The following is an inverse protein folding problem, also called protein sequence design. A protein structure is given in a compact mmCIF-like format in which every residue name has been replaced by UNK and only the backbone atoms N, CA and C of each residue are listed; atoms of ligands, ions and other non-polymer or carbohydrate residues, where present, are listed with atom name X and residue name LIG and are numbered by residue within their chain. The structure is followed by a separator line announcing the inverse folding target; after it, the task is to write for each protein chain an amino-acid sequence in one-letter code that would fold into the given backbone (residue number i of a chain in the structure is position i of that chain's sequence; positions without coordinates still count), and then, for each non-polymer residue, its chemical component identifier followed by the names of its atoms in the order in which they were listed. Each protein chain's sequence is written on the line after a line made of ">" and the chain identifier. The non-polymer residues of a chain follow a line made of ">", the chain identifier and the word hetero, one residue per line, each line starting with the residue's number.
data_IF_486049497514
#
_entry.id   IF_486049497514
#
_cell.length_a   1.000
_cell.length_b   1.000
_cell.length_c   1.000
_cell.angle_alpha   90.00
_cell.angle_beta   90.00
_cell.angle_gamma   90.00
#
_symmetry.space_group_name_H-M   'P 1'
#
loop_
_entity.id
_entity.type
_entity.pdbx_description
1 polymer ?
#
# COMPACT_ATOMS: atom_id res chain seq x y z
N UNK A 1 10.72 -7.70 3.17
CA UNK A 1 10.30 -6.53 2.51
C UNK A 1 10.98 -5.53 2.78
N UNK A 2 11.59 -4.10 1.64
CA UNK A 2 12.13 -3.65 1.68
C UNK A 2 11.03 -2.39 1.32
N UNK A 3 10.82 -1.38 1.74
CA UNK A 3 9.93 -0.57 2.00
C UNK A 3 10.99 0.89 1.26
N UNK A 4 10.88 1.83 -0.24
CA UNK A 4 12.09 2.47 -0.33
C UNK A 4 11.49 3.76 0.53
N UNK A 5 12.68 4.57 0.97
CA UNK A 5 12.78 5.52 1.83
C UNK A 5 11.71 7.06 1.50
N UNK A 6 11.61 6.53 0.07
CA UNK A 6 10.90 8.18 -0.09
C UNK A 6 9.30 7.60 0.25
N UNK A 7 8.90 6.10 0.08
CA UNK A 7 7.48 5.73 0.75
C UNK A 7 7.08 6.08 2.28
N UNK A 8 8.43 6.01 3.11
CA UNK A 8 8.56 6.11 4.06
C UNK A 8 8.52 7.89 4.52
N UNK A 9 8.66 8.52 3.77
CA UNK A 9 8.77 9.90 4.57
C UNK A 9 7.42 10.33 3.87
N UNK A 10 7.37 9.84 2.81
CA UNK A 10 5.30 10.48 2.45
C UNK A 10 4.63 10.42 3.62
N UNK A 11 4.89 8.82 4.15
CA UNK A 11 3.82 8.16 4.55
C UNK A 11 4.53 8.59 6.31
N UNK A 12 5.44 9.30 6.86
CA UNK A 12 5.95 9.64 7.95
C UNK A 12 5.22 9.96 9.55
N UNK A 13 3.96 10.78 8.31
CA UNK A 13 2.92 11.17 9.86
C UNK A 13 2.20 10.12 10.67
N UNK A 14 1.83 9.32 9.19
CA UNK A 14 1.20 7.71 9.66
C UNK A 14 2.45 7.11 10.61
N UNK A 15 3.30 6.58 10.35
CA UNK A 15 4.83 6.02 11.15
C UNK A 15 4.96 6.20 12.44
N UNK A 16 4.42 7.99 12.16
CA UNK A 16 4.86 8.72 13.38
C UNK A 16 3.72 8.33 14.72
N UNK A 17 2.63 7.76 13.87
CA UNK A 17 1.81 7.58 15.25
C UNK A 17 1.08 5.95 15.37
N UNK A 18 1.60 5.68 14.35
CA UNK A 18 1.42 3.84 14.66
C UNK A 18 1.95 3.12 13.98
N UNK A 19 3.50 3.36 13.73
CA UNK A 19 4.57 2.47 13.01
C UNK A 19 4.55 2.24 11.85
N UNK A 20 5.91 1.33 11.16
CA UNK A 20 6.20 1.31 10.28
C UNK A 20 5.77 -0.24 9.38
N UNK A 21 4.39 -0.02 9.88
CA UNK A 21 3.72 -1.04 8.61
C UNK A 21 3.43 -1.02 7.90
N UNK A 22 3.45 -2.02 6.58
CA UNK A 22 3.25 -1.79 4.92
C UNK A 22 3.00 -3.36 4.09
N UNK A 23 2.05 -3.80 3.58
CA UNK A 23 1.68 -4.59 2.52
C UNK A 23 2.35 -3.89 1.53
N UNK A 24 2.83 -4.68 0.53
CA UNK A 24 2.83 -4.74 -0.76
C UNK A 24 1.88 -5.38 -1.83
N UNK A 25 1.15 -4.48 -2.69
CA UNK A 25 0.11 -4.60 -3.13
C UNK A 25 0.44 -5.44 -4.96
N UNK A 26 2.01 -4.90 -5.18
CA UNK A 26 2.27 -5.70 -6.51
C UNK A 26 2.69 -4.32 -7.53
N UNK A 27 3.27 -4.66 -8.24
CA UNK A 27 3.75 -3.73 -9.42
C UNK A 27 2.80 -3.60 -10.08
N UNK A 28 2.57 -2.08 -11.17
CA UNK A 28 1.36 -2.14 -12.40
C UNK A 28 2.30 -0.99 -12.84
N UNK A 29 2.38 -1.22 -14.00
CA UNK A 29 3.02 -0.17 -14.75
C UNK A 29 4.22 0.38 -14.69
N UNK A 30 4.76 -0.67 -14.20
CA UNK A 30 6.62 0.06 -13.82
C UNK A 30 6.68 0.80 -12.39
N UNK A 31 5.46 1.22 -11.49
CA UNK A 31 5.34 1.62 -10.37
C UNK A 31 4.91 0.13 -9.64
N UNK A 32 5.68 0.72 -8.45
CA UNK A 32 5.53 -0.60 -6.82
C UNK A 32 4.20 0.16 -6.27
N UNK A 33 3.17 -0.31 -5.75
CA UNK A 33 2.18 0.20 -4.55
C UNK A 33 2.13 -0.55 -3.17
N UNK A 34 2.35 -0.02 -2.53
CA UNK A 34 2.37 -0.48 -0.91
C UNK A 34 1.24 0.44 -0.34
N UNK A 35 0.14 -0.94 0.82
CA UNK A 35 -1.10 -0.58 1.36
C UNK A 35 -0.42 -0.32 3.10
N UNK A 36 -0.59 0.76 3.69
CA UNK A 36 -0.08 1.10 4.69
C UNK A 36 -0.86 0.27 5.72
N UNK A 37 -0.77 -0.42 7.21
CA UNK A 37 -1.15 -1.47 7.49
C UNK A 37 -1.40 -0.74 8.94
N UNK A 38 -2.60 0.02 9.25
CA UNK A 38 -2.63 0.54 10.50
C UNK A 38 -3.02 -0.86 11.93
N UNK A 39 -2.84 -0.52 12.99
CA UNK A 39 -3.26 -1.63 14.27
C UNK A 39 -4.57 -1.71 14.20
N UNK A 40 -4.91 -3.22 14.39
CA UNK A 40 -6.06 -3.91 14.53
C UNK A 40 -7.37 -2.93 15.51
N UNK A 41 -6.45 -2.26 16.04
CA UNK A 41 -7.61 -1.26 17.49
C UNK A 41 -7.75 -0.05 16.75
N UNK A 42 -7.65 0.60 15.73
CA UNK A 42 -7.64 1.80 14.61
C UNK A 42 -8.75 1.58 13.99
N UNK A 43 -9.72 2.81 14.43
CA UNK A 43 -10.82 2.76 13.28
C UNK A 43 -10.07 4.09 12.08
N UNK A 44 -9.79 3.60 10.96
CA UNK A 44 -9.34 4.43 9.93
C UNK A 44 -10.68 4.42 8.99
N UNK A 45 -10.81 5.86 8.29
CA UNK A 45 -11.18 6.03 6.86
C UNK A 45 -10.52 5.46 5.95
N UNK A 46 -10.52 5.72 4.40
CA UNK A 46 -9.92 5.31 3.92
C UNK A 46 -8.74 4.29 4.20
N UNK A 47 -8.09 3.58 2.99
CA UNK A 47 -6.81 2.84 3.29
C UNK A 47 -5.97 4.24 2.72
N UNK A 48 -4.84 3.70 2.80
CA UNK A 48 -3.66 4.81 2.38
C UNK A 48 -2.67 3.76 1.49
N UNK A 49 -2.76 3.90 0.48
CA UNK A 49 -2.05 3.35 -0.90
C UNK A 49 -0.68 4.26 -1.00
N UNK A 50 0.50 3.69 -1.42
CA UNK A 50 1.51 4.69 -1.81
C UNK A 50 2.14 3.82 -3.14
N UNK A 51 1.82 4.94 -4.01
CA UNK A 51 2.27 4.23 -5.50
C UNK A 51 4.15 4.67 -5.54
N UNK A 52 5.19 3.82 -5.91
CA UNK A 52 6.53 4.22 -5.98
C UNK A 52 6.84 4.03 -7.77
N UNK A 53 7.28 5.40 -8.61
CA UNK A 53 7.77 4.60 -9.66
C UNK A 53 8.03 5.92 -10.05
N UNK A 54 9.36 6.02 -11.02
CA UNK A 54 10.47 6.70 -11.40
C UNK A 54 10.83 7.83 -10.43
N UNK A 55 11.08 7.47 -9.36
CA UNK A 55 11.73 8.20 -7.90
C UNK A 55 10.63 8.87 -7.26
N UNK A 56 9.53 8.74 -7.57
CA UNK A 56 7.91 9.90 -7.05
C UNK A 56 7.42 8.51 -6.78
N UNK A 57 6.69 9.55 -5.54
CA UNK A 57 5.83 9.15 -4.90
C UNK A 57 4.63 9.64 -4.57
N UNK A 58 3.37 8.87 -4.99
CA UNK A 58 2.10 9.14 -4.86
C UNK A 58 1.31 8.50 -3.64
N UNK A 59 0.50 8.92 -3.20
CA UNK A 59 -0.94 8.82 -1.89
C UNK A 59 -2.04 8.84 -2.43
N UNK A 60 -2.31 7.75 -2.47
CA UNK A 60 -3.93 7.79 -2.39
C UNK A 60 -4.71 7.33 -0.90
N UNK A 61 -5.55 8.02 -1.14
CA UNK A 61 -6.59 7.91 0.21
C UNK A 61 -8.07 8.36 0.28
N UNK A 62 -8.76 7.71 -0.98
CA UNK A 62 -9.98 8.00 -1.66
C UNK A 62 -10.49 7.08 -2.60
N UNK A 63 -11.46 6.60 -3.05
CA UNK A 63 -12.17 5.78 -3.69
C UNK A 63 -11.53 5.38 -4.67
N UNK A 64 -10.14 5.87 -5.21
CA UNK A 64 -8.90 5.46 -5.65
C UNK A 64 -7.79 4.50 -5.50
N UNK A 65 -7.78 4.51 -3.99
CA UNK A 65 -7.48 3.54 -2.98
C UNK A 65 -7.74 2.51 -3.07
N UNK A 66 -9.14 2.17 -3.05
CA UNK A 66 -10.10 1.27 -3.13
C UNK A 66 -10.02 0.49 -4.14
N UNK A 67 -10.13 0.86 -6.06
CA UNK A 67 -9.67 0.68 -6.53
C UNK A 67 -8.68 -0.07 -7.05
N UNK A 68 -7.65 0.65 -6.49
CA UNK A 68 -6.39 0.24 -6.56
C UNK A 68 -5.88 -1.14 -5.57
N UNK A 69 -6.21 -1.14 -4.63
CA UNK A 69 -6.33 -2.71 -3.77
C UNK A 69 -6.89 -3.63 -4.39
N UNK A 70 -8.44 -3.36 -4.97
CA UNK A 70 -9.07 -4.41 -6.22
C UNK A 70 -8.29 -4.76 -7.32
N UNK A 71 -7.51 -3.98 -7.77
CA UNK A 71 -6.80 -4.12 -9.04
C UNK A 71 -6.13 -4.96 -8.92
N UNK A 72 -4.74 -4.65 -7.84
CA UNK A 72 -3.58 -5.09 -7.60
C UNK A 72 -3.93 -6.24 -6.54
N UNK A 73 -4.57 -6.29 -5.42
CA UNK A 73 -5.38 -7.85 -4.68
C UNK A 73 -6.28 -8.42 -5.73
N UNK A 74 -5.68 -8.81 -6.78
CA UNK A 74 -6.39 -10.02 -7.84
C UNK A 74 -5.61 -11.30 -8.61
N UNK A 75 -5.17 -11.49 -6.79
CA UNK A 75 -4.98 -13.45 -7.15
C UNK A 75 -4.80 -13.69 -5.75
N UNK A 76 -5.73 -14.54 -4.90
CA UNK A 76 -5.51 -15.71 -3.83
C UNK A 76 -6.30 -17.13 -4.47
N UNK A 77 -6.75 -17.11 -5.52
CA UNK A 77 -7.57 -17.85 -6.20
C UNK A 77 -7.23 -18.99 -7.35
N UNK A 78 -5.44 -19.26 -6.98
CA UNK A 78 -5.29 -20.70 -7.51
C UNK A 78 -4.06 -20.91 -6.80
N UNK A 79 -4.81 -21.37 -5.59
CA UNK A 79 -4.15 -22.87 -5.01
C UNK A 79 -4.70 -23.77 -6.02
N UNK A 80 -3.16 -24.04 -6.55
CA UNK A 80 -3.11 -25.17 -7.54
C UNK A 80 -3.39 -26.61 -6.69
N UNK A 81 -4.43 -27.36 -6.70
CA UNK A 81 -5.25 -28.53 -5.98
C UNK A 81 -5.05 -28.99 -7.50
N UNK A 82 -3.53 -29.74 -7.52
CA UNK A 82 -3.14 -31.15 -8.03
C UNK A 82 -3.38 -32.29 -7.74
#
# INVERSE_FOLDING_TARGET
>A
MNIPEQVKNEARWLIEQYGDSFDYLGNHEGADYFLYKFPEDVTTGFPFVFRYGDGQVMTYSDFEALDLINLLIKDFDEVGVE
#
